data_IF_762174986391
#
_entry.id   IF_762174986391
#
_cell.length_a   1.000
_cell.length_b   1.000
_cell.length_c   1.000
_cell.angle_alpha   90.00
_cell.angle_beta   90.00
_cell.angle_gamma   90.00
#
_symmetry.space_group_name_H-M   'P 1'
#
loop_
_entity.id
_entity.type
_entity.pdbx_description
1 polymer ?
#
# COMPACT_ATOMS: atom_id res chain seq x y z
N UNK A 1 -7.00 25.74 -19.21
CA UNK A 1 -5.49 26.28 -18.78
C UNK A 1 -4.53 25.72 -18.78
N UNK A 2 -3.54 26.25 -19.76
CA UNK A 2 -2.15 25.17 -19.20
C UNK A 2 -1.61 25.80 -17.88
N UNK A 3 -0.54 25.08 -17.13
CA UNK A 3 -0.32 25.34 -15.74
C UNK A 3 0.70 26.28 -16.57
N UNK A 4 0.95 27.81 -15.59
CA UNK A 4 2.06 28.36 -15.89
C UNK A 4 3.13 27.55 -15.80
N UNK A 5 4.15 27.53 -16.79
CA UNK A 5 5.56 27.13 -16.63
C UNK A 5 6.23 27.64 -15.36
N UNK A 6 6.73 26.86 -14.87
CA UNK A 6 7.45 27.42 -13.64
C UNK A 6 8.71 27.57 -13.77
N UNK A 7 9.30 29.68 -13.12
CA UNK A 7 10.90 29.78 -14.07
C UNK A 7 12.00 29.01 -12.91
N UNK A 8 12.93 28.75 -14.25
CA UNK A 8 13.38 28.02 -13.94
C UNK A 8 15.44 28.36 -14.05
N UNK A 9 16.01 28.43 -12.99
CA UNK A 9 16.41 27.20 -11.79
C UNK A 9 15.43 27.27 -11.11
N UNK A 10 14.61 26.45 -10.16
CA UNK A 10 13.67 26.70 -9.35
C UNK A 10 14.19 26.00 -7.96
N UNK A 11 14.62 26.97 -6.86
CA UNK A 11 15.16 26.43 -5.59
C UNK A 11 14.06 25.85 -4.77
N UNK A 12 14.78 25.03 -4.51
CA UNK A 12 14.02 24.29 -3.58
C UNK A 12 14.92 24.22 -1.89
N UNK A 13 14.31 24.56 -0.57
CA UNK A 13 15.48 24.15 0.65
C UNK A 13 15.37 22.99 0.84
N UNK A 14 16.29 22.00 0.73
CA UNK A 14 16.71 20.29 0.97
C UNK A 14 16.67 20.60 2.50
N UNK A 15 16.41 20.12 3.68
CA UNK A 15 16.61 19.28 4.62
C UNK A 15 16.85 18.08 5.31
N UNK A 16 18.33 18.06 5.26
CA UNK A 16 19.48 16.74 5.55
C UNK A 16 18.88 15.71 6.72
N UNK A 17 18.93 14.78 6.46
CA UNK A 17 18.65 13.52 7.52
C UNK A 17 19.48 14.15 9.14
N UNK A 18 20.99 14.74 8.91
CA UNK A 18 21.58 15.09 9.84
C UNK A 18 20.91 16.65 10.29
N UNK A 19 19.58 17.16 9.62
CA UNK A 19 19.00 18.67 10.24
C UNK A 19 19.77 19.82 9.89
N UNK A 20 20.85 19.88 8.82
CA UNK A 20 20.93 20.81 8.09
C UNK A 20 20.12 21.22 6.88
N UNK A 21 20.10 22.31 6.16
CA UNK A 21 19.44 22.96 5.34
C UNK A 21 20.46 23.28 4.01
N UNK A 22 20.10 22.90 2.99
CA UNK A 22 20.94 23.79 1.57
C UNK A 22 19.60 24.42 0.49
N UNK A 23 19.98 25.54 -0.07
CA UNK A 23 19.31 25.93 -0.69
C UNK A 23 19.65 25.21 -2.30
N UNK A 24 19.16 24.16 -2.76
CA UNK A 24 19.32 23.87 -3.89
C UNK A 24 18.75 23.68 -5.09
N UNK A 25 19.30 24.39 -6.47
CA UNK A 25 18.72 24.54 -7.23
C UNK A 25 18.31 23.52 -8.64
N UNK A 26 17.15 22.99 -8.60
CA UNK A 26 17.23 22.47 -9.97
C UNK A 26 16.36 23.08 -11.39
N UNK A 27 17.04 22.13 -12.51
CA UNK A 27 16.18 22.38 -13.64
C UNK A 27 15.40 20.93 -14.00
N UNK A 28 14.50 21.48 -15.23
CA UNK A 28 13.47 20.06 -15.27
C UNK A 28 14.44 18.98 -15.90
N UNK A 29 15.09 19.21 -16.48
CA UNK A 29 16.16 18.02 -16.90
C UNK A 29 17.27 17.41 -15.78
N UNK A 30 17.01 18.01 -14.64
CA UNK A 30 17.55 16.74 -13.49
C UNK A 30 16.60 16.08 -12.44
N UNK A 31 15.38 16.43 -13.21
CA UNK A 31 14.32 16.09 -12.48
C UNK A 31 13.76 14.72 -13.31
N UNK A 32 13.66 15.07 -14.44
CA UNK A 32 13.52 13.93 -15.43
C UNK A 32 14.23 12.68 -15.80
N UNK A 33 15.63 12.81 -15.11
CA UNK A 33 16.86 12.36 -15.64
C UNK A 33 17.26 11.41 -13.96
N UNK A 34 16.34 12.01 -13.38
CA UNK A 34 17.01 11.21 -12.08
C UNK A 34 18.14 12.18 -11.34
N UNK A 35 18.71 12.85 -10.85
CA UNK A 35 19.84 13.50 -10.41
C UNK A 35 20.60 12.35 -9.13
N UNK A 36 21.04 11.44 -9.93
CA UNK A 36 21.83 10.69 -8.94
C UNK A 36 23.28 11.67 -8.93
N UNK A 37 23.78 11.59 -7.07
CA UNK A 37 24.69 12.90 -6.70
C UNK A 37 26.06 11.97 -7.90
N UNK A 38 26.85 13.28 -8.72
CA UNK A 38 27.70 13.64 -9.27
C UNK A 38 28.65 12.86 -8.10
N UNK A 39 29.55 11.89 -9.01
CA UNK A 39 30.52 10.79 -8.20
C UNK A 39 31.92 11.88 -7.37
N UNK A 40 32.06 11.89 -6.50
CA UNK A 40 33.01 13.07 -5.55
C UNK A 40 34.64 12.97 -6.86
N UNK A 41 34.90 13.85 -6.68
CA UNK A 41 36.10 13.86 -7.84
C UNK A 41 37.72 13.33 -7.36
N UNK A 42 37.80 13.58 -5.98
CA UNK A 42 38.73 12.94 -4.86
C UNK A 42 38.06 11.64 -4.54
N UNK A 43 39.64 10.47 -4.91
CA UNK A 43 39.94 9.51 -4.45
C UNK A 43 39.04 9.16 -2.72
N UNK A 44 38.21 8.30 -2.29
CA UNK A 44 37.66 8.37 -0.68
C UNK A 44 39.21 7.91 0.08
N UNK A 45 40.06 7.47 -0.25
CA UNK A 45 40.92 7.17 0.62
C UNK A 45 41.95 8.48 0.60
N UNK A 46 41.80 9.36 -0.29
CA UNK A 46 42.66 10.55 -0.26
C UNK A 46 41.88 12.07 0.59
N UNK A 47 40.87 11.64 1.36
CA UNK A 47 39.57 12.54 1.98
C UNK A 47 39.80 12.27 2.92
N UNK A 48 39.93 13.12 3.75
CA UNK A 48 40.10 13.56 5.58
C UNK A 48 38.73 13.49 6.17
N UNK A 49 38.74 12.44 7.27
CA UNK A 49 37.48 12.88 7.90
C UNK A 49 36.63 14.17 8.71
N UNK A 50 35.62 14.45 8.28
CA UNK A 50 34.98 15.86 7.94
C UNK A 50 35.14 16.73 7.38
N UNK A 51 35.62 16.43 6.60
CA UNK A 51 35.93 17.47 5.49
C UNK A 51 34.69 17.40 4.20
N UNK A 52 34.73 18.46 3.67
CA UNK A 52 33.35 18.28 2.71
C UNK A 52 33.63 17.38 2.06
N UNK A 53 34.55 16.88 1.67
CA UNK A 53 35.15 16.04 0.57
C UNK A 53 34.85 14.62 1.00
N UNK A 54 34.68 14.44 2.10
CA UNK A 54 34.38 13.39 2.92
C UNK A 54 32.95 13.11 3.33
N UNK A 55 32.19 14.23 3.19
CA UNK A 55 30.59 14.28 3.41
C UNK A 55 30.20 14.11 2.24
N UNK A 56 31.14 14.53 1.00
CA UNK A 56 29.94 14.54 -0.51
C UNK A 56 30.29 13.07 -0.69
N UNK A 57 31.99 12.56 -0.35
CA UNK A 57 31.50 10.79 -0.40
C UNK A 57 30.68 9.81 0.34
N UNK A 58 29.62 10.52 1.66
CA UNK A 58 29.33 9.76 2.32
C UNK A 58 27.75 10.07 2.15
N UNK A 59 27.68 10.62 1.09
CA UNK A 59 26.32 11.36 0.99
C UNK A 59 26.01 10.53 -0.75
N UNK A 60 27.16 10.48 -1.11
CA UNK A 60 27.26 9.62 -2.30
C UNK A 60 27.29 8.16 -2.57
N UNK A 61 27.76 7.48 -1.09
CA UNK A 61 27.61 6.44 -0.87
C UNK A 61 26.19 5.85 -0.30
N UNK A 62 25.86 6.77 0.80
CA UNK A 62 24.50 6.51 0.90
C UNK A 62 23.43 6.47 -0.14
N UNK A 63 23.53 7.42 -0.90
CA UNK A 63 22.54 7.02 -2.19
C UNK A 63 22.79 5.90 -2.89
N UNK A 64 23.87 5.68 -3.36
CA UNK A 64 23.60 4.25 -4.30
C UNK A 64 23.98 2.71 -3.20
N UNK A 65 23.70 3.14 -1.95
CA UNK A 65 23.15 1.80 -1.16
C UNK A 65 22.07 1.95 -1.37
N UNK A 66 20.76 3.26 -0.90
CA UNK A 66 19.43 3.11 -1.56
C UNK A 66 19.37 2.52 -2.85
N UNK A 67 19.90 3.26 -3.79
CA UNK A 67 19.73 3.17 -4.82
C UNK A 67 19.55 1.07 -5.29
N UNK A 68 20.62 0.44 -4.81
CA UNK A 68 20.86 -0.69 -4.59
C UNK A 68 19.83 -1.46 -3.74
N UNK A 69 19.65 -1.09 -2.77
CA UNK A 69 18.14 -1.37 -1.46
C UNK A 69 16.98 -1.59 -2.57
N UNK A 70 16.79 -0.21 -3.07
CA UNK A 70 15.56 -0.51 -4.02
C UNK A 70 15.49 -1.44 -5.17
N UNK A 71 16.32 -1.39 -6.00
CA UNK A 71 16.34 -2.04 -7.08
C UNK A 71 16.32 -3.77 -6.44
N UNK A 72 17.29 -4.24 -5.09
CA UNK A 72 17.15 -5.05 -4.76
C UNK A 72 15.10 -5.78 -4.32
N UNK A 73 15.01 -4.79 -3.53
CA UNK A 73 13.80 -5.14 -3.38
C UNK A 73 13.05 -4.95 -4.56
N UNK A 74 12.77 -4.71 -5.61
CA UNK A 74 12.18 -4.39 -6.85
C UNK A 74 12.24 -6.00 -7.87
N UNK A 75 13.71 -6.62 -7.39
CA UNK A 75 13.70 -8.08 -8.32
C UNK A 75 13.58 -8.98 -7.25
N UNK A 76 13.51 -8.59 -5.88
CA UNK A 76 12.81 -9.93 -4.52
C UNK A 76 11.13 -10.09 -5.50
N UNK A 77 10.69 -8.49 -5.51
CA UNK A 77 9.22 -8.41 -5.67
C UNK A 77 9.03 -9.27 -7.08
N UNK A 78 9.22 -8.76 -7.86
CA UNK A 78 9.12 -9.49 -9.16
C UNK A 78 9.58 -10.95 -8.97
N UNK A 79 10.50 -11.30 -8.31
CA UNK A 79 10.95 -13.04 -8.18
C UNK A 79 10.27 -13.72 -7.34
N UNK A 80 9.41 -13.03 -6.17
CA UNK A 80 8.21 -13.34 -5.49
C UNK A 80 6.71 -13.37 -6.28
N UNK A 81 6.27 -12.51 -6.78
CA UNK A 81 5.31 -12.69 -8.18
C UNK A 81 5.57 -13.83 -9.30
N UNK A 82 6.81 -13.79 -9.97
CA UNK A 82 7.27 -15.24 -10.55
C UNK A 82 6.46 -16.33 -9.87
N UNK A 83 7.34 -16.58 -8.32
CA UNK A 83 7.06 -17.73 -7.35
C UNK A 83 5.59 -17.95 -7.11
N UNK A 84 4.79 -16.96 -7.07
CA UNK A 84 3.53 -17.06 -6.54
C UNK A 84 2.87 -17.54 -8.01
N UNK A 85 2.90 -16.81 -9.17
CA UNK A 85 2.39 -17.21 -10.64
C UNK A 85 2.66 -18.90 -10.89
N UNK A 86 4.12 -19.26 -10.68
CA UNK A 86 3.92 -20.79 -10.44
C UNK A 86 3.54 -21.79 -9.84
N UNK A 87 3.44 -20.96 -8.33
CA UNK A 87 2.83 -21.63 -7.40
C UNK A 87 1.41 -22.20 -7.57
N UNK A 88 0.37 -21.34 -8.17
CA UNK A 88 -0.86 -20.86 -8.60
C UNK A 88 -1.22 -21.99 -9.59
N UNK A 89 -0.39 -21.73 -10.90
CA UNK A 89 -0.05 -22.59 -12.08
C UNK A 89 0.00 -24.12 -11.77
N UNK A 90 0.98 -24.16 -10.56
CA UNK A 90 1.75 -25.36 -10.46
C UNK A 90 0.80 -26.65 -9.36
N UNK A 91 -0.16 -25.51 -8.19
CA UNK A 91 -0.85 -26.54 -7.15
C UNK A 91 -1.91 -25.85 -7.43
N UNK A 92 -2.81 -25.15 -8.22
CA UNK A 92 -4.31 -24.47 -7.83
C UNK A 92 -4.89 -24.99 -9.42
N UNK A 93 -4.28 -25.28 -10.14
CA UNK A 93 -4.58 -25.78 -11.29
C UNK A 93 -4.38 -27.36 -12.00
N UNK A 94 -5.58 -27.68 -12.41
CA UNK A 94 -5.12 -29.37 -12.80
C UNK A 94 -4.40 -29.13 -14.09
N UNK A 95 -3.69 -30.47 -14.03
CA UNK A 95 -2.90 -30.79 -15.37
C UNK A 95 -3.67 -30.60 -16.55
N UNK A 96 -4.97 -30.84 -16.94
CA UNK A 96 -5.82 -30.97 -17.99
C UNK A 96 -6.16 -29.48 -18.03
N UNK A 97 -6.16 -28.80 -17.32
CA UNK A 97 -6.51 -26.79 -17.45
C UNK A 97 -5.45 -26.33 -17.97
N UNK A 98 -4.03 -26.79 -17.11
CA UNK A 98 -2.56 -26.02 -18.09
C UNK A 98 -2.61 -26.05 -19.14
N UNK A 99 -3.14 -26.95 -20.22
CA UNK A 99 -2.56 -27.25 -21.56
C UNK A 99 -3.74 -26.28 -22.31
N UNK A 100 -4.99 -25.53 -21.49
CA UNK A 100 -5.55 -24.76 -22.36
C UNK A 100 -5.33 -23.43 -21.82
N UNK A 101 -4.42 -23.10 -21.12
CA UNK A 101 -3.48 -22.07 -21.49
C UNK A 101 -2.62 -21.73 -22.36
N UNK A 102 -3.21 -20.99 -23.06
CA UNK A 102 -1.98 -21.02 -24.62
C UNK A 102 -1.81 -19.30 -24.70
N UNK A 103 -2.42 -18.37 -24.23
CA UNK A 103 -2.32 -17.28 -24.38
C UNK A 103 -2.37 -16.15 -23.26
N UNK A 104 -1.64 -14.70 -23.43
CA UNK A 104 -1.40 -13.88 -22.36
C UNK A 104 -2.89 -13.60 -21.83
N UNK A 105 -3.84 -13.96 -22.62
CA UNK A 105 -5.04 -13.53 -21.81
C UNK A 105 -5.84 -14.63 -20.88
N UNK A 106 -5.45 -15.96 -21.23
CA UNK A 106 -5.82 -16.50 -20.30
C UNK A 106 -4.83 -16.92 -19.03
N UNK A 107 -4.17 -16.23 -19.07
CA UNK A 107 -3.10 -15.75 -17.44
C UNK A 107 -3.90 -15.13 -16.93
N UNK A 108 -3.68 -13.68 -17.55
CA UNK A 108 -4.82 -12.85 -16.72
C UNK A 108 -6.26 -12.99 -16.50
N UNK A 109 -6.66 -14.08 -17.21
CA UNK A 109 -8.09 -14.22 -16.49
C UNK A 109 -7.85 -15.36 -15.44
N UNK A 110 -6.50 -15.97 -15.35
CA UNK A 110 -6.39 -16.89 -13.99
C UNK A 110 -6.08 -16.31 -12.94
N UNK A 111 -4.89 -15.11 -13.41
CA UNK A 111 -4.71 -14.31 -12.40
C UNK A 111 -5.79 -13.54 -11.60
N UNK A 112 -6.54 -12.95 -12.10
CA UNK A 112 -7.69 -12.44 -11.76
C UNK A 112 -8.74 -13.39 -10.91
N UNK A 113 -8.95 -14.91 -11.85
CA UNK A 113 -9.09 -15.66 -10.23
C UNK A 113 -8.59 -16.27 -9.35
N UNK A 114 -7.35 -15.99 -9.59
CA UNK A 114 -6.23 -16.82 -8.43
C UNK A 114 -6.48 -15.99 -7.50
N UNK A 115 -6.56 -14.22 -7.53
CA UNK A 115 -6.56 -13.45 -6.48
C UNK A 115 -8.02 -13.87 -5.71
N UNK A 116 -7.81 -14.12 -4.39
CA UNK A 116 -8.73 -14.23 -3.62
C UNK A 116 -9.95 -12.65 -3.16
N UNK A 117 -10.76 -13.19 -3.50
CA UNK A 117 -11.92 -12.16 -4.45
C UNK A 117 -11.79 -10.85 -3.22
N UNK A 118 -11.22 -9.48 -2.74
CA UNK A 118 -11.60 -9.09 -2.10
C UNK A 118 -12.79 -8.54 -1.64
N UNK A 119 -13.12 -8.85 -0.18
CA UNK A 119 -14.34 -8.49 0.75
C UNK A 119 -14.46 -6.46 0.02
N UNK A 120 -15.07 -5.70 -0.33
CA UNK A 120 -15.33 -4.13 -0.79
C UNK A 120 -16.25 -4.19 0.31
N UNK A 121 -15.95 -2.59 0.47
CA UNK A 121 -17.18 -1.86 1.26
C UNK A 121 -18.24 -1.54 0.25
N UNK A 122 -18.65 -2.13 -0.68
CA UNK A 122 -20.08 -2.12 -1.30
C UNK A 122 -20.53 -3.46 -0.24
N UNK A 123 -19.74 -4.76 -0.67
CA UNK A 123 -20.48 -5.80 0.15
C UNK A 123 -20.38 -5.58 1.49
N UNK A 124 -19.65 -4.94 2.38
CA UNK A 124 -20.05 -4.65 3.26
C UNK A 124 -21.12 -3.53 3.69
N UNK A 125 -21.40 -2.99 2.88
CA UNK A 125 -22.94 -1.89 2.94
C UNK A 125 -24.02 -2.73 2.73
N UNK A 126 -24.13 -3.36 1.77
CA UNK A 126 -24.97 -4.57 1.63
C UNK A 126 -25.30 -5.92 2.22
N UNK A 127 -24.02 -6.28 3.28
CA UNK A 127 -24.85 -7.07 4.13
C UNK A 127 -25.45 -6.28 5.01
N UNK A 128 -24.80 -5.27 5.65
CA UNK A 128 -25.31 -4.59 6.84
C UNK A 128 -26.84 -3.86 6.19
N UNK A 129 -27.02 -3.38 5.04
CA UNK A 129 -28.32 -3.29 4.12
C UNK A 129 -29.39 -4.35 4.42
N UNK A 130 -28.92 -4.94 3.93
CA UNK A 130 -29.72 -6.71 3.56
C UNK A 130 -30.22 -7.44 4.26
N UNK A 131 -29.61 -8.16 5.25
CA UNK A 131 -29.38 -8.91 5.96
C UNK A 131 -29.34 -8.49 7.54
N UNK A 132 -28.71 -7.50 7.82
CA UNK A 132 -28.53 -6.90 9.65
C UNK A 132 -29.66 -5.76 9.48
N UNK A 133 -30.03 -5.15 8.64
CA UNK A 133 -31.07 -3.89 8.69
C UNK A 133 -30.46 -2.97 9.89
N UNK A 134 -29.12 -2.78 10.11
CA UNK A 134 -28.66 -2.04 10.78
C UNK A 134 -28.48 -0.67 10.52
N UNK A 135 -28.53 0.48 11.20
CA UNK A 135 -28.47 2.17 10.40
C UNK A 135 -28.30 2.98 11.90
N UNK A 136 -27.40 3.79 11.34
CA UNK A 136 -27.26 5.00 12.28
C UNK A 136 -27.47 6.52 12.34
N UNK A 137 -28.54 6.97 13.13
CA UNK A 137 -29.14 7.98 12.60
C UNK A 137 -29.81 7.65 11.56
N UNK A 138 -30.01 7.11 11.02
CA UNK A 138 -30.98 6.97 9.24
C UNK A 138 -29.84 6.44 8.20
N UNK A 139 -28.81 6.37 8.11
CA UNK A 139 -27.83 6.39 7.38
C UNK A 139 -27.53 4.74 7.54
N UNK A 140 -26.61 4.07 7.05
CA UNK A 140 -26.02 2.87 6.65
C UNK A 140 -24.60 3.06 7.33
N UNK A 141 -24.41 2.07 8.65
CA UNK A 141 -23.71 1.96 9.68
C UNK A 141 -21.99 2.47 8.95
N UNK A 142 -21.93 2.18 7.66
CA UNK A 142 -20.72 1.69 7.23
C UNK A 142 -20.52 3.61 6.61
N UNK A 143 -21.20 4.39 6.13
CA UNK A 143 -21.43 5.47 5.50
C UNK A 143 -20.86 6.02 6.67
N UNK A 144 -21.66 6.19 8.11
CA UNK A 144 -21.87 6.75 9.45
C UNK A 144 -20.74 6.64 9.98
N UNK A 145 -19.74 5.78 9.32
CA UNK A 145 -18.28 5.45 10.00
C UNK A 145 -16.97 6.23 9.11
N UNK A 146 -17.71 5.85 7.47
CA UNK A 146 -16.72 7.23 6.69
C UNK A 146 -16.91 8.16 7.24
N UNK A 147 -17.97 8.79 7.41
CA UNK A 147 -18.28 10.26 8.01
C UNK A 147 -17.26 10.59 9.28
N UNK A 148 -16.59 9.96 10.01
CA UNK A 148 -16.34 10.36 10.82
C UNK A 148 -14.19 11.06 11.06
N UNK A 149 -14.34 11.60 11.02
CA UNK A 149 -13.09 12.41 11.38
C UNK A 149 -11.60 11.47 10.63
N UNK A 150 -10.75 11.37 9.88
CA UNK A 150 -10.30 10.80 9.36
C UNK A 150 -8.94 11.11 10.52
N UNK A 151 -8.42 9.90 11.00
CA UNK A 151 -6.90 9.92 11.94
C UNK A 151 -5.78 10.74 10.51
N UNK A 152 -4.71 10.60 11.13
CA UNK A 152 -3.34 10.84 10.19
C UNK A 152 -2.82 9.45 9.84
N UNK A 153 -3.40 8.33 10.14
CA UNK A 153 -3.18 6.80 9.46
C UNK A 153 -3.57 6.73 8.26
N UNK A 154 -2.74 6.47 6.74
CA UNK A 154 -3.11 5.62 5.71
C UNK A 154 -3.64 3.98 6.15
N UNK A 155 -4.52 3.30 6.58
CA UNK A 155 -4.23 1.68 6.44
C UNK A 155 -5.14 1.39 5.60
N UNK A 156 -5.34 0.31 5.55
CA UNK A 156 -6.36 -0.54 4.41
C UNK A 156 -7.00 -1.38 5.25
N UNK A 157 -8.02 -0.25 6.08
CA UNK A 157 -8.60 -0.94 7.18
C UNK A 157 -9.30 -2.30 6.75
N UNK A 158 -10.21 -2.34 5.72
CA UNK A 158 -10.55 -3.77 5.29
C UNK A 158 -9.58 -4.92 6.00
N UNK A 159 -8.57 -4.42 4.69
CA UNK A 159 -7.09 -5.70 4.56
C UNK A 159 -6.81 -6.28 6.51
N UNK A 160 -6.80 -5.34 7.36
CA UNK A 160 -7.06 -5.36 8.51
C UNK A 160 -7.82 -6.02 9.24
N UNK A 161 -9.13 -6.05 8.91
CA UNK A 161 -10.20 -6.73 9.40
C UNK A 161 -10.39 -7.68 8.96
N UNK A 162 -10.05 -8.07 7.28
CA UNK A 162 -9.93 -9.26 7.05
C UNK A 162 -8.95 -10.77 8.11
N UNK A 163 -7.57 -9.71 7.70
CA UNK A 163 -7.00 -10.54 9.16
C UNK A 163 -6.94 -10.83 9.79
N UNK A 164 -7.66 -9.81 11.09
CA UNK A 164 -8.41 -10.43 12.20
C UNK A 164 -9.39 -11.25 12.31
N UNK A 165 -10.24 -11.61 11.22
CA UNK A 165 -11.08 -12.54 11.29
C UNK A 165 -10.95 -13.76 10.68
N UNK A 166 -9.69 -14.03 10.17
CA UNK A 166 -8.89 -15.25 9.27
C UNK A 166 -8.46 -15.83 10.86
N UNK A 167 -7.36 -14.36 11.67
CA UNK A 167 -7.63 -14.97 12.95
C UNK A 167 -8.14 -15.48 13.96
N UNK A 168 -9.10 -15.17 14.22
CA UNK A 168 -10.35 -15.28 14.77
C UNK A 168 -10.97 -17.22 14.84
N UNK A 169 -11.04 -17.22 13.81
CA UNK A 169 -11.53 -18.00 12.57
C UNK A 169 -10.38 -19.39 12.77
N UNK A 170 -9.11 -19.09 13.07
CA UNK A 170 -8.13 -19.96 13.28
C UNK A 170 -7.59 -21.04 12.08
N UNK A 171 -7.98 -20.10 10.68
CA UNK A 171 -7.73 -20.68 9.59
C UNK A 171 -6.02 -19.95 8.67
N UNK A 172 -5.51 -20.85 7.99
CA UNK A 172 -4.82 -20.75 7.12
C UNK A 172 -5.07 -19.89 6.27
N UNK A 173 -4.01 -19.07 5.30
CA UNK A 173 -4.05 -17.95 4.16
C UNK A 173 -5.67 -18.98 3.43
N UNK A 174 -4.58 -19.80 2.60
CA UNK A 174 -5.10 -20.89 1.95
C UNK A 174 -6.94 -21.16 2.05
N UNK A 175 -6.91 -21.58 3.36
CA UNK A 175 -8.09 -22.15 4.00
C UNK A 175 -9.31 -21.20 3.94
N UNK A 176 -9.10 -20.03 4.33
CA UNK A 176 -9.42 -18.48 4.69
C UNK A 176 -10.21 -18.20 2.97
N UNK A 177 -9.17 -17.84 2.00
CA UNK A 177 -9.18 -17.30 0.44
C UNK A 177 -10.15 -18.69 0.20
N UNK A 178 -10.51 -19.77 0.23
CA UNK A 178 -11.75 -20.80 -0.26
C UNK A 178 -12.78 -20.37 0.16
N UNK A 179 -13.50 -19.64 1.13
CA UNK A 179 -14.65 -18.83 1.59
C UNK A 179 -14.97 -18.19 0.44
N UNK A 180 -16.29 -17.86 -0.02
CA UNK A 180 -17.00 -16.93 -1.05
C UNK A 180 -16.53 -15.48 -0.46
N UNK A 181 -16.46 -14.76 -0.98
CA UNK A 181 -16.31 -13.01 -0.41
C UNK A 181 -17.24 -12.26 0.17
N UNK A 182 -18.54 -12.86 -0.16
CA UNK A 182 -19.72 -12.73 0.13
C UNK A 182 -20.05 -13.20 1.65
N UNK A 183 -19.28 -14.50 2.09
CA UNK A 183 -19.62 -15.32 3.15
C UNK A 183 -18.63 -14.31 4.45
N UNK A 184 -17.49 -14.19 3.86
CA UNK A 184 -16.63 -13.76 4.85
C UNK A 184 -17.08 -12.09 4.65
N UNK A 185 -17.85 -11.33 4.08
CA UNK A 185 -18.58 -10.27 4.06
C UNK A 185 -19.18 -9.96 5.38
N UNK A 186 -20.25 -11.10 5.44
CA UNK A 186 -21.17 -11.59 6.35
C UNK A 186 -20.42 -11.94 7.63
N UNK A 187 -19.61 -12.17 7.89
CA UNK A 187 -18.20 -12.84 8.90
C UNK A 187 -18.38 -11.78 9.61
N UNK A 188 -17.24 -11.09 8.77
CA UNK A 188 -16.96 -9.68 8.87
C UNK A 188 -17.38 -8.61 9.19
N UNK A 189 -18.62 -8.08 8.89
CA UNK A 189 -19.90 -7.87 9.81
C UNK A 189 -20.42 -8.11 10.90
N UNK A 190 -20.64 -9.64 10.92
CA UNK A 190 -21.01 -10.46 12.17
C UNK A 190 -20.35 -9.71 13.46
N UNK A 191 -18.63 -10.31 13.06
CA UNK A 191 -17.93 -9.44 14.20
C UNK A 191 -17.35 -8.20 14.27
N UNK A 192 -17.68 -7.60 13.41
CA UNK A 192 -17.22 -5.49 13.43
C UNK A 192 -18.30 -4.49 13.88
N UNK A 193 -19.65 -5.09 13.74
CA UNK A 193 -21.06 -4.65 13.69
C UNK A 193 -21.21 -3.96 15.43
N UNK A 194 -21.12 -4.67 16.68
CA UNK A 194 -20.90 -4.15 17.94
C UNK A 194 -19.94 -2.85 18.00
N UNK A 195 -18.64 -3.25 17.80
CA UNK A 195 -17.68 -1.96 17.80
C UNK A 195 -18.13 -1.30 17.13
N UNK A 196 -18.23 -1.16 15.76
CA UNK A 196 -18.46 -0.09 14.97
C UNK A 196 -19.94 0.95 15.80
N UNK A 197 -20.67 0.35 15.84
CA UNK A 197 -21.93 0.81 16.72
C UNK A 197 -21.58 1.42 17.96
N UNK A 198 -20.65 1.18 18.59
CA UNK A 198 -20.48 1.27 19.64
C UNK A 198 -19.10 3.00 19.77
N UNK A 199 -18.60 2.75 18.19
CA UNK A 199 -17.49 3.92 17.87
C UNK A 199 -18.81 5.07 17.83
N UNK A 200 -19.47 4.85 16.82
CA UNK A 200 -20.84 5.64 16.29
C UNK A 200 -21.21 6.33 17.23
N UNK A 201 -22.00 5.70 18.60
CA UNK A 201 -22.40 6.30 19.85
C UNK A 201 -21.03 6.86 20.69
N UNK A 202 -20.20 6.11 20.91
CA UNK A 202 -18.95 7.05 21.44
C UNK A 202 -18.64 8.19 20.72
N UNK A 203 -19.03 8.56 19.50
CA UNK A 203 -18.72 9.89 18.47
C UNK A 203 -20.00 10.77 18.92
N UNK A 204 -21.04 10.39 18.68
CA UNK A 204 -22.02 11.17 19.00
C UNK A 204 -22.14 11.88 20.11
N UNK A 205 -22.43 11.09 21.10
CA UNK A 205 -21.69 11.44 22.50
C UNK A 205 -20.99 12.44 23.14
N UNK A 206 -19.29 12.50 22.17
CA UNK A 206 -18.43 13.46 22.13
C UNK A 206 -19.11 15.05 21.70
N UNK A 207 -19.63 14.59 20.62
CA UNK A 207 -20.05 16.43 19.72
C UNK A 207 -21.14 16.31 20.76
N UNK A 208 -21.90 15.57 21.13
CA UNK A 208 -23.29 16.05 22.19
C UNK A 208 -22.71 17.24 23.53
N UNK A 209 -21.54 17.05 24.05
CA UNK A 209 -21.03 17.70 24.63
C UNK A 209 -19.97 18.55 24.74
N UNK A 210 -20.06 19.19 23.28
CA UNK A 210 -19.23 20.29 22.44
C UNK A 210 -20.40 21.53 22.59
#
# INVERSE_FOLDING_TARGET
MAPAELPEPFSYRMTFLNGDSADVAYTREDMENGRSIPMPQKRKADCVPLDPEWDAWLAYDTQKAAELHYARQDAEQEGWLDKAVRHVINKCISQEDRRRILLEDDVDAIMEAALVPEVTHEMLRDVISRKYRASFDGENVVDALEALPSGSGEVRIIRLWERELQMKLGKSLEEYGMLPASERADMLVAMKLPEWMSALESEKMRRERR
#
